data_IF_916038204832
#
_entry.id   IF_916038204832
#
_cell.length_a   1.000
_cell.length_b   1.000
_cell.length_c   1.000
_cell.angle_alpha   90.00
_cell.angle_beta   90.00
_cell.angle_gamma   90.00
#
_symmetry.space_group_name_H-M   'P 1'
#
loop_
_entity.id
_entity.type
_entity.pdbx_description
1 polymer ?
#
# COMPACT_ATOMS: atom_id res chain seq x y z
N UNK A 1 -17.86 -9.75 -13.54
CA UNK A 1 -18.30 -8.30 -14.32
C UNK A 1 -18.03 -7.35 -13.90
N UNK A 2 -17.25 -6.72 -14.92
CA UNK A 2 -16.96 -5.03 -14.32
C UNK A 2 -18.12 -4.29 -14.14
N UNK A 3 -18.48 -3.51 -13.19
CA UNK A 3 -19.44 -2.89 -12.42
C UNK A 3 -18.73 -1.55 -12.45
N UNK A 4 -18.74 0.01 -12.73
CA UNK A 4 -18.91 1.34 -12.58
C UNK A 4 -17.78 1.70 -11.32
N UNK A 5 -18.23 0.77 -9.94
CA UNK A 5 -17.73 1.27 -9.28
C UNK A 5 -16.82 0.11 -8.63
N UNK A 6 -16.55 -1.24 -9.26
CA UNK A 6 -16.17 -2.67 -8.89
C UNK A 6 -16.35 -3.61 -9.25
N UNK A 7 -15.75 -5.01 -9.23
CA UNK A 7 -15.78 -6.11 -9.64
C UNK A 7 -16.94 -6.98 -8.73
N UNK A 8 -17.83 -7.55 -9.91
CA UNK A 8 -19.07 -8.65 -9.07
C UNK A 8 -18.06 -9.88 -9.33
N UNK A 9 -18.12 -10.95 -8.30
CA UNK A 9 -17.70 -11.96 -8.12
C UNK A 9 -18.53 -13.38 -7.48
N UNK A 10 -18.52 -14.14 -8.59
CA UNK A 10 -19.67 -15.13 -8.23
C UNK A 10 -18.99 -16.36 -7.87
N UNK A 11 -19.53 -17.35 -6.94
CA UNK A 11 -18.90 -18.65 -6.29
C UNK A 11 -19.55 -19.04 -7.80
N UNK A 12 -18.86 -20.66 -8.43
CA UNK A 12 -19.16 -21.39 -9.17
C UNK A 12 -20.56 -22.08 -9.33
N UNK A 13 -21.66 -22.23 -8.21
CA UNK A 13 -22.86 -22.91 -8.02
C UNK A 13 -23.30 -21.60 -8.17
N UNK A 14 -23.12 -20.27 -8.52
CA UNK A 14 -23.92 -18.81 -9.29
C UNK A 14 -24.49 -18.36 -7.66
N UNK A 15 -24.34 -18.76 -6.33
CA UNK A 15 -25.35 -18.26 -5.48
C UNK A 15 -24.92 -17.21 -4.54
N UNK A 16 -23.86 -16.82 -4.61
CA UNK A 16 -22.52 -15.99 -3.49
C UNK A 16 -22.14 -15.25 -4.45
N UNK A 17 -23.14 -14.20 -4.07
CA UNK A 17 -22.25 -12.57 -5.01
C UNK A 17 -21.77 -11.77 -4.31
N UNK A 18 -20.41 -11.66 -4.64
CA UNK A 18 -19.50 -10.44 -3.79
C UNK A 18 -18.91 -9.47 -4.64
N UNK A 19 -19.29 -8.26 -4.15
CA UNK A 19 -18.87 -6.89 -4.93
C UNK A 19 -17.47 -6.44 -4.55
N UNK A 20 -16.51 -6.35 -5.15
CA UNK A 20 -14.83 -6.16 -4.71
C UNK A 20 -15.00 -5.14 -5.34
N UNK A 21 -14.36 -3.84 -4.36
CA UNK A 21 -14.01 -2.42 -4.30
C UNK A 21 -12.73 -2.41 -4.07
N UNK A 22 -11.55 -1.59 -5.12
CA UNK A 22 -10.22 -1.20 -5.04
C UNK A 22 -9.94 -0.01 -4.68
N UNK A 23 -9.10 0.42 -3.67
CA UNK A 23 -8.54 1.60 -3.20
C UNK A 23 -7.15 1.71 -3.23
N UNK A 24 -6.00 2.93 -3.62
CA UNK A 24 -5.06 3.37 -3.84
C UNK A 24 -4.94 4.50 -2.70
N UNK A 25 -3.77 4.42 -2.16
CA UNK A 25 -2.69 5.41 -1.83
C UNK A 25 -3.15 6.61 -2.43
N UNK A 26 -3.92 8.12 -2.19
CA UNK A 26 -3.69 9.20 -2.42
C UNK A 26 -2.40 10.14 -1.99
N UNK A 27 -2.42 10.08 -0.82
CA UNK A 27 -1.82 10.45 -0.15
C UNK A 27 -1.45 9.59 1.00
N UNK A 28 -0.06 10.42 1.48
CA UNK A 28 0.66 9.62 2.98
C UNK A 28 0.64 10.66 3.90
N UNK A 29 0.50 10.55 5.34
CA UNK A 29 0.90 11.27 6.38
C UNK A 29 2.28 11.72 6.35
N UNK A 30 2.35 12.91 7.14
CA UNK A 30 3.88 13.32 7.24
C UNK A 30 5.16 12.37 8.13
N UNK A 31 4.39 11.79 9.06
CA UNK A 31 4.46 10.71 9.67
C UNK A 31 3.88 9.35 10.21
N UNK A 32 5.01 8.26 9.68
CA UNK A 32 4.32 7.08 10.12
C UNK A 32 4.88 5.68 10.11
N UNK A 33 5.09 5.10 11.21
CA UNK A 33 5.39 4.06 11.95
C UNK A 33 5.46 2.71 11.82
N UNK A 34 6.07 1.94 11.95
CA UNK A 34 5.11 0.64 11.18
C UNK A 34 4.44 -0.02 12.55
N UNK A 35 4.64 0.28 13.74
CA UNK A 35 3.69 -0.13 14.73
C UNK A 35 2.41 0.78 14.80
N UNK A 36 2.31 1.46 14.09
CA UNK A 36 0.87 2.15 13.62
C UNK A 36 0.15 1.55 12.61
N UNK A 37 0.99 0.61 11.60
CA UNK A 37 0.34 -0.44 10.99
C UNK A 37 -1.14 -0.95 11.42
N UNK A 38 -1.10 -1.52 12.67
CA UNK A 38 -2.13 -2.79 13.27
C UNK A 38 -3.71 -1.90 13.33
N UNK A 39 -3.36 -0.50 13.41
CA UNK A 39 -4.39 1.06 13.30
C UNK A 39 -5.19 0.58 12.34
N UNK A 40 -4.57 0.69 10.60
CA UNK A 40 -5.01 0.74 9.38
C UNK A 40 -5.70 -0.73 9.09
N UNK A 41 -6.14 -1.73 10.26
CA UNK A 41 -7.17 -2.64 9.98
C UNK A 41 -8.14 -2.88 10.85
N UNK A 42 -8.51 -1.95 11.34
CA UNK A 42 -9.55 -1.85 12.20
C UNK A 42 -9.05 -1.45 13.82
N UNK A 43 -10.00 -0.69 14.54
CA UNK A 43 -9.83 -0.74 16.06
C UNK A 43 -10.62 -1.76 16.63
N UNK A 44 -10.30 -2.26 17.63
CA UNK A 44 -11.05 -3.72 18.28
C UNK A 44 -12.06 -2.98 19.81
N UNK A 45 -11.80 -2.13 19.87
CA UNK A 45 -12.05 -1.17 20.95
C UNK A 45 -13.45 -0.42 20.62
N UNK A 46 -13.22 -0.06 19.21
CA UNK A 46 -14.35 1.10 18.18
C UNK A 46 -15.02 0.41 16.92
N UNK A 47 -15.91 -0.29 17.43
CA UNK A 47 -16.80 -0.86 16.43
C UNK A 47 -17.26 -0.11 14.64
N UNK A 48 -17.35 1.64 15.12
CA UNK A 48 -17.10 1.95 13.98
C UNK A 48 -15.93 2.37 13.26
N UNK A 49 -14.80 1.83 13.94
CA UNK A 49 -13.54 1.61 12.75
C UNK A 49 -12.85 0.30 12.98
N UNK A 50 -14.05 -0.63 12.64
CA UNK A 50 -13.86 -1.85 11.92
C UNK A 50 -14.21 -2.05 11.13
N UNK A 51 -13.71 -2.77 10.23
CA UNK A 51 -14.42 -3.33 8.77
C UNK A 51 -15.52 -4.15 8.65
N UNK A 52 -16.44 -3.68 8.20
CA UNK A 52 -17.89 -4.58 8.18
C UNK A 52 -17.53 -5.52 7.03
N UNK A 53 -16.59 -5.82 5.99
CA UNK A 53 -16.55 -6.89 5.11
C UNK A 53 -14.90 -7.40 5.04
N UNK A 54 -14.53 -8.62 5.09
CA UNK A 54 -13.56 -9.07 4.34
C UNK A 54 -12.81 -7.99 3.48
N UNK A 55 -11.67 -7.58 3.83
CA UNK A 55 -10.75 -7.06 3.01
C UNK A 55 -9.38 -7.52 2.77
N UNK A 56 -8.33 -7.13 1.77
CA UNK A 56 -7.49 -7.53 1.63
C UNK A 56 -6.12 -6.13 1.29
N UNK A 57 -5.06 -6.17 2.17
CA UNK A 57 -4.05 -4.91 1.94
C UNK A 57 -2.99 -5.20 1.39
N UNK A 58 -2.99 -5.00 0.25
CA UNK A 58 -0.80 -5.73 -0.56
C UNK A 58 -0.63 -4.52 -0.55
N UNK A 59 1.07 -4.68 -0.48
CA UNK A 59 1.52 -3.46 -0.82
C UNK A 59 3.03 -4.73 -1.58
N UNK A 60 3.30 -4.00 -2.62
CA UNK A 60 4.37 -4.06 -3.63
C UNK A 60 5.23 -3.10 -3.75
N UNK A 61 6.42 -3.73 -4.06
CA UNK A 61 7.59 -2.75 -3.55
C UNK A 61 8.65 -3.39 -4.84
N UNK A 62 9.40 -2.81 -5.56
CA UNK A 62 10.34 -2.67 -6.85
C UNK A 62 11.18 -2.16 -6.77
N UNK A 63 12.42 -2.13 -5.96
CA UNK A 63 13.81 -1.80 -6.10
C UNK A 63 14.12 -1.47 -6.87
N UNK A 64 14.77 -0.12 -7.28
CA UNK A 64 15.05 0.74 -8.42
C UNK A 64 16.31 0.33 -8.56
N UNK A 65 17.16 0.50 -9.98
CA UNK A 65 18.62 0.23 -10.38
C UNK A 65 19.33 1.75 -10.24
N UNK A 66 20.29 1.21 -9.36
CA UNK A 66 21.06 2.32 -8.76
C UNK A 66 21.25 3.26 -9.65
N UNK A 67 21.74 3.65 -10.75
CA UNK A 67 21.86 4.25 -11.90
C UNK A 67 20.65 4.57 -12.25
N UNK A 68 19.50 4.60 -12.36
CA UNK A 68 18.29 5.14 -12.56
C UNK A 68 17.86 5.73 -11.21
N UNK A 69 17.98 5.07 -10.26
CA UNK A 69 17.86 6.02 -8.62
C UNK A 69 18.75 7.34 -8.37
N UNK A 70 20.12 7.41 -8.84
CA UNK A 70 20.98 8.33 -8.97
C UNK A 70 20.23 9.46 -9.79
N UNK A 71 20.39 9.28 -11.16
CA UNK A 71 19.90 10.14 -12.28
C UNK A 71 18.13 10.76 -11.66
N UNK A 72 17.61 10.39 -11.04
CA UNK A 72 16.30 10.18 -10.69
C UNK A 72 16.30 11.38 -9.57
N UNK A 73 16.98 11.39 -8.51
CA UNK A 73 17.46 11.66 -7.13
C UNK A 73 17.98 13.17 -7.70
N UNK A 74 19.07 13.08 -8.52
CA UNK A 74 19.97 14.59 -9.09
C UNK A 74 18.73 15.56 -9.70
N UNK A 75 18.11 15.03 -10.88
CA UNK A 75 17.45 15.66 -11.57
C UNK A 75 15.97 16.06 -11.05
N UNK A 76 15.30 15.79 -9.95
CA UNK A 76 14.36 16.17 -8.93
C UNK A 76 14.97 17.19 -7.84
N UNK A 77 16.01 16.89 -7.06
CA UNK A 77 16.66 17.74 -6.62
C UNK A 77 17.46 19.46 -7.01
N UNK A 78 17.53 19.19 -8.45
CA UNK A 78 17.86 20.57 -8.82
C UNK A 78 16.71 20.84 -9.28
N UNK A 79 16.00 20.33 -9.68
CA UNK A 79 14.16 20.76 -10.10
C UNK A 79 13.89 21.32 -8.92
N UNK A 80 13.48 20.84 -7.60
CA UNK A 80 12.97 21.31 -6.26
C UNK A 80 14.11 22.38 -5.80
N UNK A 81 15.70 22.46 -6.28
CA UNK A 81 16.30 23.64 -5.52
C UNK A 81 16.05 24.96 -6.55
N UNK A 82 15.66 25.05 -7.70
CA UNK A 82 15.24 25.85 -9.10
C UNK A 82 13.81 26.04 -8.58
N UNK A 83 13.17 25.54 -8.41
CA UNK A 83 11.97 25.67 -7.81
C UNK A 83 11.30 26.68 -6.19
N UNK A 84 12.51 26.08 -5.47
CA UNK A 84 12.63 27.00 -4.29
C UNK A 84 13.10 28.44 -4.48
N UNK A 85 14.11 28.34 -5.33
CA UNK A 85 15.00 30.18 -5.74
C UNK A 85 14.37 30.57 -6.77
N UNK A 86 12.83 30.19 -7.07
CA UNK A 86 12.27 30.89 -8.56
C UNK A 86 11.07 31.89 -6.98
N UNK A 87 9.95 32.89 -7.98
CA UNK A 87 8.98 33.16 -7.33
C UNK A 87 7.92 32.55 -6.76
N UNK A 88 8.01 31.25 -7.21
CA UNK A 88 7.15 30.15 -7.16
C UNK A 88 7.16 29.72 -5.52
N UNK A 89 8.30 29.56 -4.72
CA UNK A 89 8.35 29.72 -3.64
C UNK A 89 7.17 30.38 -2.93
N UNK A 90 7.11 31.72 -2.88
CA UNK A 90 5.87 32.58 -2.46
C UNK A 90 4.58 31.99 -2.53
N UNK A 91 4.27 31.47 -3.23
CA UNK A 91 2.82 31.52 -3.90
C UNK A 91 2.54 29.75 -3.09
N UNK A 92 3.58 28.96 -3.42
CA UNK A 92 3.05 27.62 -2.94
C UNK A 92 4.29 27.44 -1.68
N UNK A 93 3.20 26.86 -0.82
CA UNK A 93 3.95 26.72 0.65
C UNK A 93 4.83 24.90 0.72
N UNK A 94 4.08 24.38 -0.01
CA UNK A 94 4.86 22.67 -0.58
C UNK A 94 6.40 22.67 -1.04
N UNK A 95 7.03 23.97 -1.95
CA UNK A 95 8.19 24.22 -2.72
C UNK A 95 9.03 23.31 -1.50
N UNK A 96 8.97 24.46 -0.81
CA UNK A 96 9.95 24.22 0.38
C UNK A 96 10.23 22.48 0.99
N UNK A 97 8.60 22.30 0.95
CA UNK A 97 8.83 20.78 1.59
C UNK A 97 9.53 19.78 0.61
N UNK A 98 8.84 20.04 -0.71
CA UNK A 98 9.96 18.91 -1.66
C UNK A 98 11.09 19.22 -1.85
N UNK A 99 12.03 20.38 -1.36
CA UNK A 99 13.74 20.65 -1.63
C UNK A 99 13.43 19.41 -0.95
N UNK A 100 13.26 19.98 0.62
CA UNK A 100 13.68 18.98 1.81
C UNK A 100 13.60 17.50 1.99
N UNK A 101 12.36 17.26 0.96
CA UNK A 101 12.02 15.46 0.62
C UNK A 101 13.69 15.23 -0.20
N UNK A 102 13.37 15.79 -1.51
CA UNK A 102 14.64 15.18 -2.41
C UNK A 102 15.97 15.43 -1.76
N UNK A 103 16.47 16.64 -0.66
CA UNK A 103 17.37 16.28 -0.37
C UNK A 103 17.58 15.75 1.00
N UNK A 104 16.67 15.41 0.94
CA UNK A 104 16.84 13.92 2.26
C UNK A 104 16.56 12.27 1.85
N UNK A 105 16.17 12.62 0.34
CA UNK A 105 16.61 10.89 -0.16
C UNK A 105 17.86 10.94 -1.33
N UNK A 106 18.67 12.53 -1.39
CA UNK A 106 19.94 12.48 -1.90
C UNK A 106 21.17 12.03 -0.98
N UNK A 107 20.94 12.60 0.52
CA UNK A 107 21.35 12.01 1.53
C UNK A 107 21.31 10.71 2.21
N UNK A 108 20.26 9.89 1.90
CA UNK A 108 20.05 8.71 1.85
C UNK A 108 20.53 7.82 1.03
N UNK A 109 20.64 8.17 -0.34
CA UNK A 109 21.42 7.38 -1.66
C UNK A 109 22.83 7.67 -0.86
N UNK A 110 23.95 8.68 -0.61
CA UNK A 110 25.24 9.16 -0.62
C UNK A 110 25.63 8.09 0.80
N UNK A 111 24.65 7.82 1.49
CA UNK A 111 25.15 6.90 2.66
C UNK A 111 24.43 5.18 2.42
N UNK A 112 24.22 4.92 1.21
CA UNK A 112 24.03 3.43 0.46
C UNK A 112 22.37 2.75 0.91
N UNK A 113 21.59 3.81 1.12
CA UNK A 113 20.62 3.37 0.90
C UNK A 113 19.78 3.39 -0.39
N UNK A 114 18.79 2.46 -0.34
CA UNK A 114 18.35 2.49 -1.89
C UNK A 114 16.74 2.92 -1.80
N UNK A 115 16.70 3.21 -2.77
CA UNK A 115 14.75 3.85 -3.52
C UNK A 115 14.21 2.94 -3.80
N UNK A 116 13.12 2.50 -3.41
CA UNK A 116 12.06 1.69 -4.21
C UNK A 116 10.86 2.61 -4.50
N UNK A 117 10.36 1.98 -5.23
CA UNK A 117 8.78 2.27 -6.32
C UNK A 117 8.12 0.99 -5.74
N UNK A 118 7.35 1.98 -4.81
CA UNK A 118 6.29 1.14 -4.17
C UNK A 118 4.94 1.38 -4.24
N UNK A 119 3.24 0.64 -4.58
CA UNK A 119 2.44 0.52 -4.36
C UNK A 119 1.32 -0.15 -3.46
N UNK A 120 0.48 0.84 -2.90
CA UNK A 120 -1.02 -0.37 -1.74
C UNK A 120 -2.09 -0.37 -2.49
N UNK A 121 -2.39 -1.24 -2.43
CA UNK A 121 -3.77 -1.52 -2.65
C UNK A 121 -4.77 -2.36 -1.68
N UNK A 122 -5.70 -1.82 -1.49
CA UNK A 122 -6.60 -2.38 -0.50
C UNK A 122 -8.14 -2.63 -1.70
N UNK A 123 -8.30 -3.97 -1.34
CA UNK A 123 -9.53 -4.82 -2.00
C UNK A 123 -10.52 -5.08 -0.56
N UNK A 124 -11.56 -4.46 -0.89
CA UNK A 124 -12.91 -4.72 -0.10
C UNK A 124 -13.90 -5.59 -0.51
N UNK A 125 -13.87 -6.80 0.27
CA UNK A 125 -15.29 -7.53 -0.79
C UNK A 125 -16.68 -7.94 0.54
N UNK A 126 -17.66 -6.92 -0.07
CA UNK A 126 -19.03 -6.88 0.43
C UNK A 126 -19.71 -7.84 -0.12
N UNK A 127 -20.73 -7.91 0.80
CA UNK A 127 -22.27 -8.13 0.08
C UNK A 127 -23.34 -6.59 -1.00
N UNK A 128 -23.78 -7.32 -1.75
CA UNK A 128 -24.23 -6.27 -2.51
C UNK A 128 -24.96 -5.45 -1.93
N UNK A 129 -24.72 -4.35 -2.41
CA UNK A 129 -25.90 -2.66 -1.67
C UNK A 129 -24.80 -2.69 -0.21
N UNK A 130 -24.23 -3.23 0.29
CA UNK A 130 -22.71 -2.80 1.49
C UNK A 130 -21.90 -2.27 1.22
N UNK A 131 -21.60 -2.12 -0.16
CA UNK A 131 -20.03 -1.78 -0.33
C UNK A 131 -20.08 0.18 -0.49
N UNK A 132 -20.89 0.57 -0.19
CA UNK A 132 -20.68 2.10 0.21
C UNK A 132 -20.50 2.22 1.67
N UNK A 133 -21.02 1.64 2.32
CA UNK A 133 -20.93 1.55 3.78
C UNK A 133 -19.42 0.97 4.54
N UNK A 134 -18.68 -0.16 3.63
CA UNK A 134 -17.64 -0.85 3.76
C UNK A 134 -16.54 0.41 3.33
N UNK A 135 -17.15 1.10 2.27
CA UNK A 135 -15.93 2.24 1.78
C UNK A 135 -15.92 3.60 3.00
N UNK A 136 -17.06 3.85 3.57
CA UNK A 136 -17.20 5.05 4.15
C UNK A 136 -16.32 4.29 5.69
N UNK A 137 -16.30 3.23 6.20
CA UNK A 137 -15.83 2.61 7.09
C UNK A 137 -14.20 2.62 6.95
N UNK A 138 -13.56 2.50 5.51
CA UNK A 138 -12.08 2.34 5.24
C UNK A 138 -11.49 3.66 5.31
N UNK A 139 -12.28 4.88 4.60
CA UNK A 139 -12.11 6.33 4.54
C UNK A 139 -12.03 6.79 5.47
N UNK A 140 -12.75 6.19 6.80
CA UNK A 140 -12.91 6.54 8.33
C UNK A 140 -11.49 6.15 9.26
N UNK A 141 -11.06 5.07 9.10
CA UNK A 141 -9.89 4.45 9.45
C UNK A 141 -8.88 4.66 8.99
N UNK A 142 -8.59 5.13 7.32
CA UNK A 142 -7.67 5.98 7.12
C UNK A 142 -7.50 7.38 7.31
N UNK A 143 -8.03 7.83 6.91
CA UNK A 143 -8.19 8.85 7.41
C UNK A 143 -7.85 9.90 8.57
N UNK A 144 -8.35 8.91 9.94
CA UNK A 144 -7.99 8.86 11.40
C UNK A 144 -6.02 8.68 11.15
N UNK A 145 -5.46 7.71 10.88
CA UNK A 145 -4.30 7.74 10.40
C UNK A 145 -3.29 8.53 9.24
N UNK A 146 -4.15 9.71 8.94
CA UNK A 146 -3.66 10.93 7.52
C UNK A 146 -3.36 10.09 6.83
N UNK A 147 -3.62 9.35 6.07
CA UNK A 147 -3.82 8.42 4.71
C UNK A 147 -4.94 9.21 3.70
N UNK A 148 -5.17 9.35 2.72
CA UNK A 148 -6.04 9.36 2.12
C UNK A 148 -5.99 8.39 0.81
N UNK A 149 -7.12 7.53 0.98
CA UNK A 149 -7.23 6.79 -0.35
C UNK A 149 -8.27 7.37 -1.00
N UNK A 150 -8.11 6.80 -2.63
CA UNK A 150 -8.77 6.84 -3.98
C UNK A 150 -9.31 6.04 -4.45
N UNK A 151 -10.47 6.01 -4.70
CA UNK A 151 -11.32 4.47 -5.60
C UNK A 151 -10.39 4.57 -6.50
N UNK A 152 -10.32 3.07 -7.11
CA UNK A 152 -9.59 2.71 -8.46
C UNK A 152 -10.96 2.87 -9.46
N UNK A 153 -11.46 3.79 -9.88
CA UNK A 153 -12.73 3.49 -10.73
C UNK A 153 -11.89 2.84 -12.47
N UNK A 154 -13.32 2.03 -12.92
CA UNK A 154 -12.95 2.00 -14.28
C UNK A 154 -11.23 0.84 -14.71
N UNK A 155 -10.49 0.54 -13.29
CA UNK A 155 -8.70 -0.04 -13.31
C UNK A 155 -9.32 -1.50 -12.44
N UNK A 156 -10.55 -1.86 -12.84
CA UNK A 156 -10.86 -2.65 -11.34
C UNK A 156 -9.94 -4.51 -11.54
N UNK A 157 -9.41 -4.56 -12.75
CA UNK A 157 -9.26 -6.05 -13.29
C UNK A 157 -7.47 -5.79 -12.97
N UNK A 158 -7.32 -4.32 -13.23
CA UNK A 158 -5.13 -3.75 -12.44
C UNK A 158 -5.34 -3.71 -10.95
N UNK A 159 -6.56 -3.45 -10.67
CA UNK A 159 -6.24 -3.48 -9.10
C UNK A 159 -6.95 -4.79 -8.32
N UNK A 160 -7.50 -5.20 -8.53
CA UNK A 160 -7.44 -6.95 -8.91
C UNK A 160 -6.14 -8.18 -8.74
N UNK A 161 -5.73 -7.88 -9.82
CA UNK A 161 -4.44 -8.08 -10.12
C UNK A 161 -3.01 -7.61 -8.86
N UNK A 162 -3.38 -6.09 -8.75
CA UNK A 162 -2.56 -5.46 -7.92
C UNK A 162 -2.39 -6.11 -7.01
N UNK A 163 -3.85 -6.50 -6.17
CA UNK A 163 -4.04 -7.16 -4.76
C UNK A 163 -3.61 -8.78 -4.79
N UNK A 164 -3.34 -9.24 -5.70
CA UNK A 164 -2.90 -10.74 -5.62
C UNK A 164 -1.34 -10.78 -5.29
N UNK A 165 -0.91 -11.81 -4.45
CA UNK A 165 0.46 -11.80 -4.09
C UNK A 165 1.21 -12.60 -5.61
N UNK A 166 2.70 -11.79 -5.58
CA UNK A 166 3.32 -12.60 -6.56
C UNK A 166 3.09 -11.89 -7.88
N UNK A 167 2.29 -11.20 -8.18
CA UNK A 167 1.96 -10.90 -9.80
C UNK A 167 2.80 -8.94 -9.94
N UNK A 168 3.71 -8.79 -8.94
CA UNK A 168 4.03 -7.51 -9.64
C UNK A 168 5.49 -8.26 -10.40
N UNK A 169 4.86 -8.13 -12.06
CA UNK A 169 6.15 -8.05 -12.75
C UNK A 169 6.33 -6.79 -13.65
N UNK A 170 7.73 -6.69 -13.58
CA UNK A 170 8.41 -5.27 -14.36
C UNK A 170 7.52 -4.89 -15.39
N UNK A 171 6.66 -5.50 -16.44
CA UNK A 171 5.93 -4.84 -17.11
C UNK A 171 5.04 -4.26 -16.59
N UNK A 172 4.52 -5.09 -15.44
CA UNK A 172 3.00 -4.27 -14.93
C UNK A 172 3.36 -3.05 -14.00
N UNK A 173 4.40 -3.30 -13.13
CA UNK A 173 4.49 -1.97 -12.66
C UNK A 173 4.86 -0.95 -13.40
N UNK A 174 5.69 -1.15 -14.41
CA UNK A 174 5.54 0.31 -15.71
C UNK A 174 4.08 0.92 -16.05
N UNK A 175 3.25 0.24 -15.81
CA UNK A 175 1.69 0.07 -16.15
C UNK A 175 1.36 0.83 -14.58
N UNK A 176 1.54 0.16 -13.77
CA UNK A 176 0.98 0.98 -12.49
C UNK A 176 1.93 2.80 -12.31
N UNK A 177 3.26 2.60 -12.68
CA UNK A 177 3.39 3.81 -12.93
C UNK A 177 3.14 4.73 -13.93
N UNK A 178 2.63 4.21 -14.77
CA UNK A 178 2.00 5.25 -16.00
C UNK A 178 0.79 5.93 -15.07
N UNK A 179 0.35 4.96 -14.97
CA UNK A 179 -1.31 4.99 -14.04
C UNK A 179 -1.42 6.30 -12.43
N UNK A 180 -0.26 6.18 -12.22
CA UNK A 180 0.24 7.46 -11.17
C UNK A 180 -0.58 6.90 -9.84
N UNK A 181 -0.10 5.63 -9.80
CA UNK A 181 -0.35 4.05 -8.65
C UNK A 181 0.53 3.92 -7.52
N UNK A 182 1.89 4.27 -8.37
CA UNK A 182 3.16 4.45 -7.47
C UNK A 182 4.14 5.59 -6.85
N UNK A 183 4.44 5.46 -5.85
CA UNK A 183 5.30 6.22 -5.14
C UNK A 183 7.02 6.06 -4.48
N UNK A 184 7.64 7.07 -4.73
CA UNK A 184 9.11 6.48 -4.80
C UNK A 184 9.17 6.62 -3.38
N UNK A 185 9.76 6.10 -2.36
CA UNK A 185 10.55 6.45 -1.27
C UNK A 185 11.76 5.67 -0.91
N UNK A 186 12.36 5.95 0.33
CA UNK A 186 13.54 5.31 1.04
C UNK A 186 13.35 3.68 1.71
N UNK A 187 14.21 2.82 1.09
CA UNK A 187 13.70 1.68 1.64
C UNK A 187 13.36 1.90 3.46
N UNK A 188 14.12 2.60 4.09
CA UNK A 188 13.53 3.17 5.17
C UNK A 188 11.84 3.59 5.66
N UNK A 189 12.05 4.31 4.78
CA UNK A 189 10.38 4.81 4.96
C UNK A 189 9.42 3.58 3.73
N UNK A 190 9.72 2.61 3.68
CA UNK A 190 8.94 2.02 2.77
C UNK A 190 8.67 0.68 3.61
N UNK A 191 9.53 0.34 4.81
CA UNK A 191 9.66 -0.56 6.16
C UNK A 191 8.91 0.11 6.34
N UNK A 192 8.70 0.82 7.18
CA UNK A 192 7.33 2.29 7.71
C UNK A 192 6.02 1.28 7.69
N UNK A 193 5.96 1.07 6.35
CA UNK A 193 4.39 1.44 5.21
C UNK A 193 4.13 -0.27 4.84
N UNK A 194 5.02 -1.04 5.71
CA UNK A 194 4.79 -2.37 4.99
C UNK A 194 3.66 -2.71 5.92
N UNK A 195 2.51 -3.96 5.46
CA UNK A 195 1.83 -4.00 6.13
C UNK A 195 2.18 -5.83 6.86
N UNK A 196 2.74 -5.35 8.03
CA UNK A 196 3.19 -6.40 8.72
C UNK A 196 2.71 -6.06 10.18
N UNK A 197 1.66 -7.11 10.51
CA UNK A 197 0.92 -6.55 11.53
C UNK A 197 0.88 -7.79 12.40
N UNK A 198 0.99 -8.80 12.43
CA UNK A 198 1.38 -10.17 13.14
C UNK A 198 2.34 -11.13 12.45
N UNK A 199 2.80 -11.87 13.22
CA UNK A 199 3.72 -13.24 13.13
C UNK A 199 2.52 -14.24 12.43
N UNK A 200 2.87 -14.90 11.41
CA UNK A 200 2.22 -16.05 11.27
C UNK A 200 1.43 -17.36 12.11
N UNK A 201 0.81 -17.86 12.11
CA UNK A 201 0.70 -18.40 13.20
C UNK A 201 1.30 -20.25 12.69
N UNK A 202 1.20 -20.58 11.54
CA UNK A 202 1.57 -21.67 10.67
C UNK A 202 0.50 -22.41 10.47
N UNK A 203 0.46 -23.74 9.89
CA UNK A 203 -0.22 -24.74 8.93
C UNK A 203 -0.94 -24.85 10.33
N UNK A 204 -1.86 -25.82 10.19
CA UNK A 204 -2.65 -26.81 11.25
C UNK A 204 -2.04 -27.77 11.48
N UNK A 205 -1.20 -28.06 10.85
CA UNK A 205 -0.67 -29.57 11.27
C UNK A 205 0.89 -29.02 11.75
N UNK A 206 1.25 -30.01 12.95
CA UNK A 206 2.48 -28.90 12.96
C UNK A 206 3.56 -30.51 12.45
N UNK A 207 4.40 -30.19 11.45
CA UNK A 207 5.49 -31.23 11.33
C UNK A 207 6.73 -30.30 11.92
N UNK A 208 6.94 -29.22 11.66
CA UNK A 208 8.07 -28.35 12.48
C UNK A 208 7.70 -26.93 12.97
N UNK A 209 8.36 -27.09 14.15
CA UNK A 209 7.74 -25.79 14.72
C UNK A 209 9.29 -25.12 15.03
N UNK A 210 8.86 -23.76 15.16
CA UNK A 210 9.20 -22.54 15.25
C UNK A 210 9.16 -21.50 16.07
N UNK A 211 10.17 -21.15 16.60
CA UNK A 211 9.91 -19.72 18.18
C UNK A 211 9.93 -18.42 17.01
N UNK A 212 8.93 -17.69 17.12
CA UNK A 212 8.62 -16.10 16.58
C UNK A 212 9.57 -15.40 17.78
N UNK A 213 10.06 -14.18 17.18
CA UNK A 213 10.65 -13.27 18.07
C UNK A 213 10.04 -12.71 19.44
N UNK A 214 8.74 -12.37 19.62
CA UNK A 214 7.76 -12.44 20.14
C UNK A 214 7.15 -13.85 21.06
N UNK A 215 7.88 -15.14 20.84
CA UNK A 215 7.31 -15.74 21.77
C UNK A 215 6.76 -16.81 21.56
N UNK A 216 6.10 -16.17 19.92
CA UNK A 216 5.05 -17.47 19.38
C UNK A 216 5.46 -18.25 19.12
N UNK A 217 4.94 -19.29 19.26
CA UNK A 217 4.99 -21.00 18.40
C UNK A 217 4.14 -20.71 16.76
N UNK A 218 5.26 -21.22 16.06
CA UNK A 218 4.14 -21.05 14.80
C UNK A 218 4.83 -22.66 14.19
N UNK A 219 3.89 -23.54 13.69
CA UNK A 219 4.17 -24.59 13.35
C UNK A 219 4.06 -24.85 11.68
N UNK A 220 4.61 -25.75 10.90
CA UNK A 220 4.81 -25.59 9.34
C UNK A 220 4.82 -27.15 9.23
N UNK A 221 3.99 -27.79 8.31
CA UNK A 221 3.69 -28.45 7.63
C UNK A 221 4.11 -28.21 5.90
N UNK A 222 4.89 -29.08 5.38
CA UNK A 222 5.23 -28.45 3.63
C UNK A 222 4.00 -29.35 3.21
N UNK A 223 3.49 -30.47 3.64
CA UNK A 223 2.50 -31.34 2.90
C UNK A 223 0.49 -31.09 3.00
N UNK A 224 1.00 -29.99 4.08
CA UNK A 224 -0.23 -28.92 4.79
C UNK A 224 -1.39 -28.21 3.57
N UNK A 225 -1.76 -28.82 2.73
CA UNK A 225 -2.51 -28.41 1.11
C UNK A 225 -3.81 -27.61 1.19
N UNK A 226 -4.11 -27.38 2.54
CA UNK A 226 -5.75 -26.41 2.81
C UNK A 226 -5.78 -25.32 2.53
#
# INVERSE_FOLDING_TARGET
DPHPAGLRLWKENGADVLEARFYSIKSFPERFALWQMGSLIGDLMQPALQYSAPFLLTMGVHVLDPNVMKSVVTANHVRATQNAKSKMADVMPDVGKKLQDWTAAANAIDIGSSLVSLYHQLAIFSTPGKSVAAQETANAIWRGRGFQLNADVHMHRQALLASLPMTLSEKFHKDLAKMRRVSRKTMANAIHLAPLIAEWRGTRTPALVFGGRRGQLMTLDIFDND
#
